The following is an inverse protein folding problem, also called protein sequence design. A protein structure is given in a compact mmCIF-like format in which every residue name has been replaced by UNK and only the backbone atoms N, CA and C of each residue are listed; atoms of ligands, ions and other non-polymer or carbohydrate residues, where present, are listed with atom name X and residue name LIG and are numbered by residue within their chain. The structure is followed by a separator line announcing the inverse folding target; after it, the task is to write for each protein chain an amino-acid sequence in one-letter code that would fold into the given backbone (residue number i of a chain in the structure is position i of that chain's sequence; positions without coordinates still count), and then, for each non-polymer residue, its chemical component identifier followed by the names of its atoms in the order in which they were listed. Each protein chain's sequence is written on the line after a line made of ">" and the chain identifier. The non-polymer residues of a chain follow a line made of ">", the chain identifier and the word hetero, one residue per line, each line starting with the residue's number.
data_IF_269719035421
#
_entry.id   IF_269719035421
#
_cell.length_a   1.000
_cell.length_b   1.000
_cell.length_c   1.000
_cell.angle_alpha   90.00
_cell.angle_beta   90.00
_cell.angle_gamma   90.00
#
_symmetry.space_group_name_H-M   'P 1'
#
loop_
_entity.id
_entity.type
_entity.pdbx_description
1 polymer ?
#
# COMPACT_ATOMS: atom_id res chain seq x y z
N UNK A 1 -5.36 -2.84 -20.00
CA UNK A 1 -4.48 -1.69 -19.85
C UNK A 1 -5.42 -0.73 -19.06
N UNK A 2 -5.14 -0.20 -18.44
CA UNK A 2 -5.73 0.81 -16.89
C UNK A 2 -6.14 1.92 -17.35
N UNK A 3 -7.36 2.39 -17.01
CA UNK A 3 -8.18 3.45 -17.23
C UNK A 3 -7.49 4.48 -16.79
N UNK A 4 -7.16 5.74 -17.41
CA UNK A 4 -6.93 6.96 -16.68
C UNK A 4 -7.78 8.10 -15.40
N UNK A 5 -7.92 7.80 -14.86
CA UNK A 5 -8.58 8.96 -13.53
C UNK A 5 -8.68 10.45 -13.87
N UNK A 6 -9.42 10.97 -13.94
CA UNK A 6 -10.37 12.18 -14.95
C UNK A 6 -10.89 12.99 -13.91
N UNK A 7 -11.23 12.71 -12.39
CA UNK A 7 -11.98 13.33 -11.14
C UNK A 7 -10.84 14.01 -10.35
N UNK A 8 -11.59 14.69 -9.59
CA UNK A 8 -10.89 15.07 -8.17
C UNK A 8 -9.32 15.95 -8.48
N UNK A 9 -8.99 15.28 -7.76
CA UNK A 9 -7.66 16.11 -7.69
C UNK A 9 -7.05 15.49 -8.97
N UNK A 10 -6.98 14.42 -9.15
CA UNK A 10 -6.36 13.77 -10.41
C UNK A 10 -7.12 14.14 -11.97
N UNK A 11 -8.08 14.65 -12.03
CA UNK A 11 -8.50 15.81 -13.14
C UNK A 11 -7.25 16.40 -14.16
N UNK A 12 -7.24 16.23 -15.14
CA UNK A 12 -6.44 16.59 -16.55
C UNK A 12 -4.70 15.75 -15.92
N UNK A 13 -4.88 14.71 -14.74
CA UNK A 13 -3.26 14.59 -14.76
C UNK A 13 -2.85 13.41 -15.30
N UNK A 14 -3.36 12.54 -16.07
CA UNK A 14 -3.24 11.45 -17.28
C UNK A 14 -2.65 10.36 -16.25
N UNK A 15 -2.46 10.29 -14.84
CA UNK A 15 -2.54 9.18 -14.37
C UNK A 15 -3.47 7.95 -14.27
N UNK A 16 -2.91 6.94 -14.17
CA UNK A 16 -3.88 5.56 -13.67
C UNK A 16 -4.03 5.52 -12.27
N UNK A 17 -4.71 4.43 -11.67
CA UNK A 17 -5.50 3.92 -10.55
C UNK A 17 -3.84 3.42 -10.14
N UNK A 18 -3.17 2.56 -10.65
CA UNK A 18 -1.68 1.92 -10.02
C UNK A 18 -1.05 3.19 -9.58
N UNK A 19 -0.71 4.08 -10.33
CA UNK A 19 0.17 5.47 -10.26
C UNK A 19 -0.25 5.94 -9.24
N UNK A 20 -1.55 6.31 -9.29
CA UNK A 20 -2.54 6.83 -7.82
C UNK A 20 -2.04 6.19 -6.78
N UNK A 21 -2.25 5.02 -6.74
CA UNK A 21 -2.09 4.36 -5.35
C UNK A 21 -0.94 4.01 -4.45
N UNK A 22 -0.19 3.96 -5.72
CA UNK A 22 1.25 4.58 -4.98
C UNK A 22 1.98 6.00 -5.14
N UNK A 23 0.91 6.74 -5.50
CA UNK A 23 1.64 8.33 -5.41
C UNK A 23 0.88 9.34 -3.77
N UNK A 24 -0.66 8.64 -3.23
CA UNK A 24 -1.72 9.10 -2.76
C UNK A 24 -2.70 7.89 -2.32
N UNK A 25 -2.16 6.44 -1.74
CA UNK A 25 -2.45 5.56 -0.90
C UNK A 25 -4.41 6.19 -0.35
N UNK A 26 -4.15 6.54 0.69
CA UNK A 26 -5.22 7.51 1.49
C UNK A 26 -6.57 7.78 0.41
N UNK A 27 -5.72 8.75 -0.66
CA UNK A 27 -7.35 9.58 -1.70
C UNK A 27 -7.67 8.45 -1.71
N UNK A 28 -6.86 7.41 -2.88
CA UNK A 28 -7.14 5.83 -3.14
C UNK A 28 -8.51 5.03 -2.25
N UNK A 29 -8.04 4.79 -1.25
CA UNK A 29 -8.80 4.34 -0.37
C UNK A 29 -9.87 4.88 -0.13
N UNK A 30 -9.90 6.48 0.43
CA UNK A 30 -11.10 7.53 0.34
C UNK A 30 -11.90 7.13 -0.77
N UNK A 31 -11.48 7.05 -1.97
CA UNK A 31 -12.59 7.28 -3.22
C UNK A 31 -12.96 6.32 -2.93
N UNK A 32 -12.53 5.03 -3.02
CA UNK A 32 -13.20 3.77 -2.67
C UNK A 32 -14.46 3.73 -1.56
N UNK A 33 -14.02 4.22 -0.39
CA UNK A 33 -15.18 4.02 0.34
C UNK A 33 -16.16 4.74 0.56
N UNK A 34 -16.20 6.02 -0.34
CA UNK A 34 -17.38 6.85 -1.40
C UNK A 34 -17.57 6.71 -2.40
N UNK A 35 -17.35 5.36 -2.65
CA UNK A 35 -18.17 4.87 -4.43
C UNK A 35 -17.88 5.77 -4.87
N UNK A 36 -16.78 6.67 -5.43
CA UNK A 36 -16.62 7.67 -6.16
C UNK A 36 -15.82 7.19 -7.47
N UNK A 37 -15.91 6.00 -7.88
CA UNK A 37 -15.37 5.24 -8.78
C UNK A 37 -16.76 4.51 -9.65
N UNK A 38 -16.74 4.89 -10.94
CA UNK A 38 -17.98 4.68 -11.73
C UNK A 38 -17.04 4.13 -12.73
N UNK A 39 -18.53 3.36 -13.53
CA UNK A 39 -18.21 2.57 -14.94
C UNK A 39 -17.08 1.17 -14.54
N UNK A 40 -16.25 1.33 -15.78
CA UNK A 40 -14.67 0.65 -15.63
C UNK A 40 -13.81 0.76 -14.45
N UNK A 41 -13.65 2.03 -14.17
CA UNK A 41 -12.92 2.51 -13.11
C UNK A 41 -13.01 1.86 -11.68
N UNK A 42 -14.86 1.11 -11.60
CA UNK A 42 -15.02 0.56 -9.99
C UNK A 42 -14.48 -0.75 -9.99
N UNK A 43 -14.46 -1.36 -11.46
CA UNK A 43 -14.12 -2.72 -11.77
C UNK A 43 -12.55 -2.91 -11.84
N UNK A 44 -11.88 -2.19 -12.08
CA UNK A 44 -10.13 -1.61 -11.98
C UNK A 44 -10.32 -1.38 -10.41
N UNK A 45 -10.24 -1.04 -9.95
CA UNK A 45 -10.57 -0.17 -8.73
C UNK A 45 -10.96 -1.02 -7.41
N UNK A 46 -11.78 -1.63 -7.45
CA UNK A 46 -12.29 -3.17 -6.48
C UNK A 46 -11.06 -4.45 -6.52
N UNK A 47 -10.38 -4.24 -7.90
CA UNK A 47 -9.27 -5.19 -8.02
C UNK A 47 -7.53 -4.68 -7.44
N UNK A 48 -7.83 -3.91 -7.79
CA UNK A 48 -6.46 -2.99 -7.50
C UNK A 48 -6.16 -2.90 -5.65
N UNK A 49 -7.81 -2.11 -4.93
CA UNK A 49 -8.03 -2.44 -3.47
C UNK A 49 -7.67 -3.86 -3.22
N UNK A 50 -7.85 -5.02 -3.65
CA UNK A 50 -7.47 -6.18 -3.15
C UNK A 50 -6.26 -6.33 -2.90
N UNK A 51 -5.44 -6.47 -4.25
CA UNK A 51 -4.14 -6.14 -4.64
C UNK A 51 -3.14 -5.63 -3.89
N UNK A 52 -3.65 -4.66 -3.24
CA UNK A 52 -2.93 -3.25 -2.94
C UNK A 52 -2.59 -3.56 -1.00
N UNK A 53 -3.73 -4.41 -0.92
CA UNK A 53 -4.40 -4.66 0.65
C UNK A 53 -3.76 -6.17 0.90
N UNK A 54 -3.05 -6.93 -0.21
CA UNK A 54 -2.13 -8.07 0.19
C UNK A 54 -0.74 -8.46 -0.42
N UNK A 55 0.23 -7.39 -0.19
CA UNK A 55 1.28 -7.23 -1.20
C UNK A 55 1.68 -8.60 -0.58
N UNK A 56 2.45 -9.47 -1.21
CA UNK A 56 3.51 -10.56 -0.70
C UNK A 56 5.09 -9.78 -0.71
N UNK A 57 5.74 -10.06 0.18
CA UNK A 57 7.10 -9.97 0.91
C UNK A 57 7.92 -10.18 -0.56
N UNK A 58 8.82 -9.05 -0.37
CA UNK A 58 9.70 -9.53 -1.52
C UNK A 58 10.32 -11.17 -1.71
N UNK A 59 11.14 -11.73 -2.53
CA UNK A 59 11.43 -12.99 -2.63
C UNK A 59 13.03 -13.82 -2.01
N UNK A 60 13.69 -12.67 -1.64
CA UNK A 60 14.76 -12.79 -0.20
C UNK A 60 13.83 -12.63 1.31
N UNK A 61 13.02 -12.02 1.33
CA UNK A 61 12.00 -12.22 2.37
C UNK A 61 11.96 -13.95 2.52
N UNK A 62 12.06 -14.64 3.46
CA UNK A 62 11.51 -16.30 3.20
C UNK A 62 10.10 -16.18 4.03
N UNK A 63 8.89 -17.03 3.95
CA UNK A 63 7.85 -17.30 5.13
C UNK A 63 8.31 -16.93 6.10
N UNK A 64 9.10 -17.32 7.10
CA UNK A 64 9.45 -16.92 8.60
C UNK A 64 9.46 -15.37 8.69
N UNK A 65 8.87 -14.11 7.18
CA UNK A 65 9.47 -13.09 8.00
C UNK A 65 7.56 -12.47 7.81
N UNK A 66 7.90 -11.18 8.26
CA UNK A 66 6.59 -10.28 8.24
C UNK A 66 6.72 -9.03 8.19
N UNK A 67 5.79 -8.15 7.92
CA UNK A 67 5.28 -6.87 7.86
C UNK A 67 5.39 -6.39 9.35
N UNK A 68 5.99 -5.75 10.46
CA UNK A 68 5.84 -4.58 11.56
C UNK A 68 5.34 -3.49 10.92
N UNK A 69 4.51 -3.06 11.66
CA UNK A 69 3.59 -2.05 11.93
C UNK A 69 3.99 -1.42 13.20
N UNK A 70 5.05 -0.48 13.65
CA UNK A 70 5.06 0.45 14.52
C UNK A 70 4.31 1.31 14.57
N UNK A 71 3.50 1.38 16.18
CA UNK A 71 2.50 2.14 15.87
C UNK A 71 2.59 3.61 17.32
N UNK A 72 2.53 4.83 17.27
CA UNK A 72 2.37 5.81 18.17
C UNK A 72 1.37 5.41 19.39
N UNK A 73 1.08 6.22 20.43
CA UNK A 73 0.16 6.32 21.49
C UNK A 73 -0.93 7.35 20.72
N UNK A 74 -0.57 7.70 20.00
CA UNK A 74 -1.19 8.67 19.26
C UNK A 74 -2.35 8.11 18.06
N UNK A 75 -2.15 6.48 17.81
CA UNK A 75 -2.48 5.91 16.65
C UNK A 75 -2.04 6.44 15.16
N UNK A 76 -0.43 6.82 15.03
CA UNK A 76 0.13 6.93 14.06
C UNK A 76 0.81 5.57 13.47
N UNK A 77 1.50 5.98 12.37
CA UNK A 77 3.06 4.83 11.96
C UNK A 77 4.10 5.50 13.01
N UNK A 78 4.42 5.06 13.66
CA UNK A 78 5.74 5.63 13.33
C UNK A 78 6.93 5.14 12.71
N UNK A 79 6.58 3.55 12.53
CA UNK A 79 7.70 2.96 11.58
C UNK A 79 7.11 1.40 10.91
N UNK A 80 7.82 1.05 9.53
CA UNK A 80 7.46 -0.71 8.90
C UNK A 80 8.83 -0.61 8.83
N UNK A 81 9.03 -1.87 9.48
CA UNK A 81 9.55 -3.35 9.40
C UNK A 81 9.59 -4.46 8.87
N UNK A 82 10.26 -5.12 7.58
CA UNK A 82 10.92 -6.63 7.23
C UNK A 82 10.94 -6.84 8.28
N UNK A 83 10.79 -7.94 9.22
CA UNK A 83 11.29 -8.88 10.46
C UNK A 83 11.05 -10.31 10.68
N UNK A 84 11.67 -10.68 11.15
CA UNK A 84 11.52 -12.54 11.54
C UNK A 84 10.26 -12.24 12.74
N UNK A 85 9.29 -13.14 11.88
CA UNK A 85 8.19 -13.67 12.49
C UNK A 85 8.47 -14.19 13.89
N UNK A 86 9.22 -14.80 14.22
CA UNK A 86 9.61 -15.34 16.02
C UNK A 86 10.01 -14.42 16.77
N UNK A 87 10.58 -12.95 15.99
CA UNK A 87 11.07 -11.86 16.72
C UNK A 87 10.09 -11.56 18.04
N UNK A 88 10.94 -11.27 19.00
CA UNK A 88 10.11 -11.15 20.37
C UNK A 88 9.26 -10.02 19.91
N UNK A 89 8.28 -9.56 21.10
CA UNK A 89 6.91 -8.25 20.34
C UNK A 89 8.23 -7.05 20.70
N UNK A 90 8.12 -6.18 20.46
CA UNK A 90 8.54 -4.74 20.68
C UNK A 90 8.25 -4.25 22.28
N UNK A 91 9.50 -3.76 23.26
CA UNK A 91 9.25 -3.45 24.10
C UNK A 91 9.47 -2.12 24.61
N UNK A 92 8.92 -1.45 25.04
CA UNK A 92 8.55 -0.17 24.60
C UNK A 92 7.37 0.60 25.09
N UNK A 93 6.74 1.88 24.66
CA UNK A 93 5.04 2.65 24.72
C UNK A 93 4.39 2.12 23.56
N UNK A 94 5.36 1.97 22.37
CA UNK A 94 4.80 2.01 21.15
C UNK A 94 3.88 0.53 20.99
N UNK A 95 3.03 0.33 20.58
CA UNK A 95 2.28 -0.88 20.46
C UNK A 95 3.15 -1.80 18.37
N UNK A 96 2.31 -2.69 18.38
CA UNK A 96 2.98 -3.17 17.28
C UNK A 96 2.26 -3.95 16.53
N UNK A 97 1.72 -3.78 14.80
CA UNK A 97 0.17 -5.25 14.63
C UNK A 97 1.66 -5.46 13.01
N UNK A 98 1.32 -7.15 13.56
CA UNK A 98 2.35 -7.51 12.53
C UNK A 98 2.04 -8.18 11.23
N UNK A 99 2.36 -8.36 10.17
CA UNK A 99 1.11 -9.00 9.18
C UNK A 99 1.89 -9.89 7.81
N UNK A 100 1.55 -11.06 7.44
CA UNK A 100 2.58 -11.55 6.72
C UNK A 100 2.63 -10.40 5.36
N UNK A 101 1.83 -10.33 4.83
CA UNK A 101 1.25 -9.23 3.51
C UNK A 101 1.62 -7.43 4.22
N UNK A 102 1.73 -6.91 3.00
CA UNK A 102 2.11 -5.43 3.02
C UNK A 102 0.75 -5.63 2.81
N UNK A 103 0.11 -4.15 3.11
CA UNK A 103 -1.44 -3.57 2.73
C UNK A 103 -1.11 -2.30 2.92
N UNK A 104 -1.33 -1.40 1.86
CA UNK A 104 -0.95 -0.02 1.93
C UNK A 104 -2.29 0.82 1.90
N UNK A 105 -3.25 0.04 2.71
CA UNK A 105 -4.48 0.57 3.52
C UNK A 105 -4.27 0.82 5.09
N UNK A 106 -2.74 0.07 5.68
CA UNK A 106 -2.76 0.32 6.98
C UNK A 106 -2.55 1.77 7.62
N UNK A 107 -2.56 2.88 6.53
CA UNK A 107 -2.03 3.81 7.41
C UNK A 107 -3.85 4.19 7.95
N UNK A 108 -4.69 4.09 7.16
CA UNK A 108 -5.66 4.91 6.96
C UNK A 108 -6.70 4.00 8.14
N UNK A 109 -6.31 2.34 8.21
CA UNK A 109 -7.13 1.54 8.82
C UNK A 109 -6.89 1.60 10.40
N UNK A 110 -5.26 2.59 10.99
CA UNK A 110 -5.10 2.80 12.30
C UNK A 110 -5.46 4.31 12.40
N UNK A 111 -5.26 5.03 11.31
CA UNK A 111 -5.71 6.67 11.39
C UNK A 111 -6.10 7.12 10.26
N UNK A 112 -7.38 7.38 10.10
CA UNK A 112 -8.17 8.10 8.63
C UNK A 112 -7.59 9.35 8.33
N UNK A 113 -6.48 9.79 9.35
CA UNK A 113 -5.94 11.37 8.89
C UNK A 113 -4.36 11.11 8.67
N UNK A 114 -3.78 9.43 9.00
CA UNK A 114 -2.26 9.47 9.14
C UNK A 114 -0.84 9.92 7.60
N UNK A 115 -1.32 11.30 6.92
CA UNK A 115 -0.65 11.46 6.08
C UNK A 115 0.83 11.50 5.94
N UNK A 116 1.74 10.99 7.36
CA UNK A 116 3.15 10.98 7.59
C UNK A 116 3.03 9.66 7.54
N UNK A 117 2.49 8.57 8.00
CA UNK A 117 2.43 7.02 7.34
C UNK A 117 2.29 6.55 5.94
N UNK A 118 1.12 7.50 5.65
CA UNK A 118 0.89 7.41 4.06
C UNK A 118 2.27 7.63 3.14
N UNK A 119 2.91 8.30 3.91
CA UNK A 119 4.27 8.99 3.17
C UNK A 119 5.54 7.50 3.33
N UNK A 120 5.37 7.09 4.56
CA UNK A 120 6.33 6.08 4.60
C UNK A 120 6.18 4.70 4.50
N UNK A 121 4.98 4.90 4.40
CA UNK A 121 4.88 3.81 3.97
C UNK A 121 5.01 3.00 2.23
N UNK A 122 5.16 4.60 1.37
CA UNK A 122 5.32 4.37 0.00
C UNK A 122 6.66 4.33 -0.39
N UNK A 123 7.25 5.07 0.35
CA UNK A 123 8.71 5.18 0.34
C UNK A 123 9.59 3.76 0.86
N UNK A 124 8.71 3.07 1.67
CA UNK A 124 9.41 1.80 1.66
C UNK A 124 9.07 0.73 1.24
N UNK A 125 7.65 0.85 0.65
CA UNK A 125 7.22 -0.02 -0.41
C UNK A 125 8.38 -0.20 -1.49
N UNK A 126 8.49 1.25 -2.05
CA UNK A 126 9.80 1.44 -3.14
C UNK A 126 11.24 0.67 -2.92
N UNK A 127 11.35 0.98 -1.56
CA UNK A 127 12.54 0.44 -1.20
C UNK A 127 12.68 -0.65 -1.92
N UNK A 128 12.06 -1.62 -0.77
CA UNK A 128 11.93 -3.10 -0.66
C UNK A 128 11.65 -4.05 -1.95
N UNK A 129 10.24 -3.12 -2.91
CA UNK A 129 9.86 -4.42 -4.14
C UNK A 129 10.31 -3.23 -5.24
N UNK A 130 10.92 -2.39 -5.22
CA UNK A 130 11.47 -1.37 -6.60
C UNK A 130 13.35 -1.05 -6.84
N UNK A 131 13.34 -1.62 -5.58
CA UNK A 131 15.02 -1.02 -5.22
C UNK A 131 15.07 -0.11 -5.33
N UNK A 132 14.34 1.51 -4.35
CA UNK A 132 14.25 2.70 -4.73
C UNK A 132 14.10 2.98 -6.03
N UNK A 133 14.03 2.06 -7.07
CA UNK A 133 13.95 3.04 -8.63
C UNK A 133 12.82 3.63 -8.55
N UNK A 134 12.34 4.57 -9.13
CA UNK A 134 11.64 5.26 -10.15
C UNK A 134 9.94 4.60 -10.65
N UNK A 135 9.37 4.96 -9.54
CA UNK A 135 7.82 4.23 -9.38
C UNK A 135 6.99 4.63 -10.92
N UNK A 136 7.60 4.55 -12.26
CA UNK A 136 7.18 4.76 -14.07
C UNK A 136 5.71 4.09 -14.03
N UNK A 137 5.04 4.65 -14.91
CA UNK A 137 3.66 4.59 -15.40
C UNK A 137 3.92 2.79 -15.42
N UNK A 138 4.90 2.21 -16.61
CA UNK A 138 4.86 0.53 -16.50
C UNK A 138 5.17 0.17 -15.61
N UNK A 139 6.32 0.65 -14.94
CA UNK A 139 6.50 -0.44 -13.55
C UNK A 139 5.80 -0.75 -12.65
N UNK A 140 4.67 0.15 -12.51
CA UNK A 140 3.78 0.64 -11.69
C UNK A 140 2.80 -0.71 -11.65
N UNK A 141 2.01 -0.50 -13.34
CA UNK A 141 0.99 -0.77 -14.04
C UNK A 141 1.49 -2.44 -13.87
N UNK A 142 3.09 -2.39 -14.26
CA UNK A 142 3.58 -4.06 -14.29
C UNK A 142 3.41 -4.98 -12.70
N UNK A 143 3.53 -3.76 -12.06
CA UNK A 143 3.93 -4.73 -10.76
C UNK A 143 2.06 -5.04 -10.20
N UNK A 144 1.40 -4.11 -10.56
CA UNK A 144 -0.23 -4.79 -9.97
C UNK A 144 -0.99 -5.20 -11.43
N UNK A 145 0.15 -5.66 -12.48
CA UNK A 145 -0.84 -6.83 -13.42
C UNK A 145 -0.04 -8.33 -12.86
N UNK A 146 0.76 -8.31 -11.95
CA UNK A 146 1.35 -9.84 -11.94
C UNK A 146 0.97 -10.56 -10.66
N UNK A 147 -0.11 -10.85 -11.06
CA UNK A 147 -0.88 -11.84 -10.27
C UNK A 147 0.37 -12.71 -8.64
N UNK A 148 1.40 -13.16 -8.88
CA UNK A 148 2.27 -13.84 -8.21
C UNK A 148 2.95 -12.85 -7.18
N UNK A 149 2.73 -11.38 -7.30
CA UNK A 149 2.99 -10.46 -6.35
C UNK A 149 1.70 -10.24 -5.16
N UNK A 150 1.12 -10.91 -5.06
CA UNK A 150 -0.41 -10.94 -4.46
C UNK A 150 -0.79 -12.08 -3.69
N UNK A 151 -1.32 -12.22 -2.37
CA UNK A 151 -1.82 -12.90 -1.44
C UNK A 151 -3.18 -13.58 -2.08
N UNK A 152 -3.74 -12.36 -2.40
CA UNK A 152 -5.00 -12.49 -2.78
C UNK A 152 -5.39 -11.84 -4.42
N UNK A 153 -4.85 -12.12 -5.60
CA UNK A 153 -4.50 -11.48 -6.86
C UNK A 153 -5.63 -11.04 -7.66
#
# INVERSE_FOLDING_TARGET
>A
MWSVVNFGKWKEKGKTLPQIIVSDPDWFFWAMETDSFLGSLKAEAAMLARRAQSIRLPAPYGSDHCIQYMITTDRKIADFNIIPSNRPAHLGSSSEIRRAYLSLRMPREINEYDKLGGRQIIRIFKYHWFNNKNLTKKAVETFFDTASHFEKP
#
